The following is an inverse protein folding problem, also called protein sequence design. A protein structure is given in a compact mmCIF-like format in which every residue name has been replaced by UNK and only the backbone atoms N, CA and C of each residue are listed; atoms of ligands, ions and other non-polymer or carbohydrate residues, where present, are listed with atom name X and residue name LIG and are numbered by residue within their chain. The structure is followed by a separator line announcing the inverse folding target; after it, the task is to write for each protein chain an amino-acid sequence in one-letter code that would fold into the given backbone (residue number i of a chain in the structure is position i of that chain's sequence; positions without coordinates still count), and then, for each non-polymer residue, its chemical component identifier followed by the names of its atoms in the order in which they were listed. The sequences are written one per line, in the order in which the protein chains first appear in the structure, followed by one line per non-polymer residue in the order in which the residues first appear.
data_IF_162031912920
#
_entry.id   IF_162031912920
#
_cell.length_a   1.000
_cell.length_b   1.000
_cell.length_c   1.000
_cell.angle_alpha   90.00
_cell.angle_beta   90.00
_cell.angle_gamma   90.00
#
_symmetry.space_group_name_H-M   'P 1'
#
loop_
_entity.id
_entity.type
_entity.pdbx_description
1 polymer ?
#
# COMPACT_ATOMS: atom_id res chain seq x y z
N UNK A 1 12.40 -6.11 10.19
CA UNK A 1 11.79 -7.63 10.83
C UNK A 1 10.89 -8.84 10.03
N UNK A 2 10.75 -10.14 10.38
CA UNK A 2 10.50 -10.98 9.85
C UNK A 2 9.34 -10.36 9.30
N UNK A 3 8.49 -9.56 9.14
CA UNK A 3 6.96 -9.58 8.45
C UNK A 3 7.29 -7.91 7.84
N UNK A 4 8.52 -7.75 7.47
CA UNK A 4 8.58 -6.22 6.85
C UNK A 4 8.97 -6.57 5.57
N UNK A 5 9.80 -5.79 4.40
CA UNK A 5 10.58 -6.36 3.71
C UNK A 5 11.39 -7.15 3.55
N UNK A 6 11.64 -7.85 2.29
CA UNK A 6 12.47 -9.19 1.73
C UNK A 6 13.61 -8.42 1.55
N UNK A 7 14.47 -9.61 1.59
CA UNK A 7 15.64 -9.52 1.09
C UNK A 7 15.88 -8.79 -0.31
N UNK A 8 16.96 -7.86 -0.57
CA UNK A 8 18.14 -7.43 0.60
C UNK A 8 17.58 -6.63 1.74
N UNK A 9 16.55 -5.73 0.88
CA UNK A 9 16.33 -4.55 2.09
C UNK A 9 15.73 -5.17 3.45
N UNK A 10 15.05 -6.05 3.68
CA UNK A 10 14.98 -6.80 5.22
C UNK A 10 15.13 -8.32 5.70
N UNK A 11 14.27 -8.68 6.34
CA UNK A 11 14.16 -10.35 6.61
C UNK A 11 13.29 -10.39 6.74
N UNK A 12 12.52 -10.57 5.83
CA UNK A 12 11.31 -10.90 5.41
C UNK A 12 11.39 -12.30 4.62
N UNK A 13 10.49 -13.43 4.27
CA UNK A 13 10.89 -14.64 3.98
C UNK A 13 9.85 -15.14 2.79
N UNK A 14 8.41 -14.06 2.49
CA UNK A 14 7.66 -14.31 1.95
C UNK A 14 7.30 -12.92 1.13
N UNK A 15 7.53 -12.61 -0.18
CA UNK A 15 7.32 -11.83 -1.15
C UNK A 15 5.54 -11.78 -1.08
N UNK A 16 5.24 -11.00 -0.49
CA UNK A 16 3.52 -10.95 -1.03
C UNK A 16 3.19 -10.18 -2.22
N UNK A 17 3.67 -9.04 -2.04
CA UNK A 17 3.76 -8.38 -3.14
C UNK A 17 4.78 -7.65 -3.77
N UNK A 18 5.34 -7.62 -5.14
CA UNK A 18 6.79 -6.60 -5.45
C UNK A 18 6.40 -5.38 -6.07
N UNK A 19 7.02 -4.22 -5.51
CA UNK A 19 7.49 -3.02 -5.83
C UNK A 19 8.40 -2.97 -6.76
N UNK A 20 8.11 -2.63 -8.03
CA UNK A 20 8.99 -2.29 -8.97
C UNK A 20 9.24 -0.53 -9.62
N UNK A 21 10.12 -0.03 -9.50
CA UNK A 21 9.55 1.70 -9.21
C UNK A 21 11.25 1.85 -10.47
N UNK A 22 11.22 2.82 -11.11
CA UNK A 22 12.02 3.47 -12.17
C UNK A 22 11.83 4.61 -12.12
N UNK A 23 12.81 5.39 -12.54
CA UNK A 23 12.50 6.67 -11.90
C UNK A 23 13.69 7.78 -12.88
N UNK A 24 13.49 8.92 -13.68
CA UNK A 24 14.73 9.66 -13.96
C UNK A 24 14.56 11.01 -13.43
N UNK A 25 15.80 11.53 -12.89
CA UNK A 25 16.36 12.47 -12.39
C UNK A 25 16.73 13.96 -13.33
N UNK A 26 15.94 14.57 -13.46
CA UNK A 26 16.51 15.62 -14.61
C UNK A 26 16.82 17.17 -13.42
N UNK A 27 15.97 17.20 -12.56
CA UNK A 27 16.25 18.47 -11.63
C UNK A 27 15.18 18.49 -10.68
N UNK A 28 15.22 19.41 -9.62
CA UNK A 28 14.24 19.77 -8.61
C UNK A 28 12.67 20.13 -9.28
N UNK A 29 12.82 20.39 -10.83
CA UNK A 29 11.34 20.60 -10.82
C UNK A 29 11.29 19.92 -12.31
N UNK A 30 12.30 18.79 -12.60
CA UNK A 30 12.17 18.17 -13.79
C UNK A 30 12.34 16.47 -13.06
N UNK A 31 11.01 15.81 -13.34
CA UNK A 31 11.46 14.69 -12.72
C UNK A 31 10.29 13.57 -12.85
N UNK A 32 10.72 12.04 -13.05
CA UNK A 32 9.47 11.01 -12.97
C UNK A 32 9.52 10.14 -12.38
N UNK A 33 8.68 9.48 -11.37
CA UNK A 33 8.52 8.07 -11.25
C UNK A 33 7.19 7.43 -11.55
N UNK A 34 8.13 6.30 -12.17
CA UNK A 34 6.88 5.43 -12.45
C UNK A 34 6.78 3.91 -11.22
N UNK A 35 6.07 3.42 -10.45
CA UNK A 35 5.83 2.64 -9.62
C UNK A 35 4.96 1.80 -10.02
N UNK A 36 4.81 0.15 -10.14
CA UNK A 36 4.15 -0.72 -10.37
C UNK A 36 4.21 -1.42 -9.01
N UNK A 37 2.71 -1.81 -8.56
CA UNK A 37 2.71 -3.06 -7.31
C UNK A 37 2.04 -4.14 -8.16
N UNK A 38 3.32 -5.25 -7.93
CA UNK A 38 1.93 -6.60 -8.46
C UNK A 38 1.69 -7.92 -7.05
N UNK A 39 1.47 -8.73 -7.63
CA UNK A 39 0.72 -9.60 -6.74
C UNK A 39 1.49 -10.95 -6.84
N UNK A 40 2.03 -11.66 -5.67
CA UNK A 40 2.53 -13.18 -6.04
C UNK A 40 1.90 -14.32 -6.39
N UNK A 41 0.67 -14.52 -6.36
CA UNK A 41 -0.17 -15.50 -5.97
C UNK A 41 -1.90 -15.10 -6.66
N UNK A 42 -2.00 -15.94 -8.24
CA UNK A 42 -3.37 -15.78 -8.28
C UNK A 42 -4.44 -15.16 -7.53
N UNK A 43 -5.58 -14.64 -8.14
CA UNK A 43 -6.17 -13.89 -7.12
C UNK A 43 -6.00 -12.54 -6.26
N UNK A 44 -4.51 -12.39 -5.89
CA UNK A 44 -3.92 -11.77 -5.12
C UNK A 44 -4.36 -10.44 -5.80
N UNK A 45 -4.46 -9.26 -5.30
CA UNK A 45 -4.55 -7.93 -5.83
C UNK A 45 -4.84 -6.53 -4.43
N UNK A 46 -5.13 -5.36 -5.65
CA UNK A 46 -5.51 -4.53 -4.83
C UNK A 46 -6.41 -3.72 -5.45
N UNK A 47 -7.18 -3.64 -4.45
CA UNK A 47 -8.42 -2.64 -4.48
C UNK A 47 -8.41 -0.74 -4.34
N UNK A 48 -8.56 0.21 -5.05
CA UNK A 48 -8.36 1.70 -4.22
C UNK A 48 -10.39 1.81 -4.10
N UNK A 49 -9.74 2.87 -2.58
CA UNK A 49 -11.11 3.51 -2.28
C UNK A 49 -10.84 4.93 -2.19
N UNK A 50 -11.63 5.62 -1.91
CA UNK A 50 -11.87 7.35 -1.34
C UNK A 50 -12.36 7.23 0.07
N UNK A 51 -11.59 8.21 1.04
CA UNK A 51 -11.67 7.89 2.13
C UNK A 51 -11.53 9.77 2.95
N UNK A 52 -12.55 10.38 3.50
CA UNK A 52 -12.42 11.97 3.63
C UNK A 52 -10.61 12.04 3.91
N UNK A 53 -10.31 13.11 3.24
CA UNK A 53 -8.59 13.63 4.17
C UNK A 53 -9.20 13.77 5.29
N UNK A 54 -7.54 13.57 5.83
CA UNK A 54 -7.19 13.91 7.40
C UNK A 54 -7.35 15.35 7.82
N UNK A 55 -7.22 16.15 7.03
CA UNK A 55 -6.80 17.85 6.88
C UNK A 55 -8.13 18.82 7.19
N UNK A 56 -9.16 17.69 7.53
CA UNK A 56 -10.75 18.65 7.53
C UNK A 56 -10.49 18.27 8.68
N UNK A 57 -10.40 19.42 9.37
CA UNK A 57 -10.28 19.62 10.89
C UNK A 57 -12.08 19.29 11.56
N UNK A 58 -12.81 19.08 10.83
CA UNK A 58 -14.01 18.85 11.71
C UNK A 58 -14.38 17.46 10.99
N UNK A 59 -14.39 16.40 11.59
CA UNK A 59 -15.23 15.38 11.12
C UNK A 59 -16.29 15.42 11.97
N UNK A 60 -17.35 15.68 10.87
CA UNK A 60 -18.81 15.71 10.89
C UNK A 60 -19.66 14.26 10.69
N UNK A 61 -19.05 13.21 11.67
CA UNK A 61 -19.46 12.17 12.19
C UNK A 61 -18.45 11.34 12.20
N UNK A 62 -19.52 9.98 13.10
CA UNK A 62 -19.07 8.54 13.31
C UNK A 62 -19.24 8.04 11.55
N UNK A 63 -18.09 8.75 10.42
CA UNK A 63 -18.68 7.74 9.17
C UNK A 63 -17.62 7.01 8.79
N UNK A 64 -17.16 5.94 8.91
CA UNK A 64 -15.93 4.87 9.35
C UNK A 64 -15.18 4.94 8.43
N UNK A 65 -13.71 5.60 8.20
CA UNK A 65 -13.25 5.38 7.37
C UNK A 65 -12.75 4.40 5.96
N UNK A 66 -13.25 3.51 6.23
CA UNK A 66 -12.99 1.99 5.79
C UNK A 66 -14.31 1.08 5.93
N UNK A 67 -14.67 -0.17 5.03
CA UNK A 67 -15.74 -0.95 5.41
C UNK A 67 -14.67 -2.04 6.70
N UNK A 68 -15.85 -2.49 7.73
CA UNK A 68 -14.75 -3.17 8.30
C UNK A 68 -14.66 -4.50 7.79
N UNK A 69 -15.25 -5.44 6.74
CA UNK A 69 -15.05 -6.43 5.91
C UNK A 69 -14.19 -6.02 4.80
N UNK A 70 -13.47 -6.59 4.21
CA UNK A 70 -12.91 -6.29 3.12
C UNK A 70 -13.46 -6.50 2.05
N UNK A 71 -13.96 -5.93 0.52
CA UNK A 71 -14.61 -6.62 -0.26
C UNK A 71 -14.01 -7.68 -0.94
N UNK A 72 -15.34 -8.85 -1.59
CA UNK A 72 -14.97 -10.07 -2.30
C UNK A 72 -14.55 -9.92 -3.00
N UNK A 73 -14.42 -8.70 -4.12
CA UNK A 73 -14.03 -8.74 -5.57
C UNK A 73 -13.79 -7.14 -6.23
N UNK A 74 -13.05 -7.42 -7.45
CA UNK A 74 -12.75 -5.85 -8.03
C UNK A 74 -11.37 -6.03 -7.14
N UNK A 75 -10.49 -6.76 -6.83
CA UNK A 75 -8.82 -6.76 -7.09
C UNK A 75 -8.31 -6.73 -8.24
N UNK A 76 -7.82 -5.87 -8.54
CA UNK A 76 -6.83 -5.71 -9.24
C UNK A 76 -5.48 -6.10 -9.28
N UNK A 77 -4.85 -7.03 -10.11
CA UNK A 77 -3.44 -7.50 -9.96
C UNK A 77 -2.23 -7.14 -9.72
N UNK A 78 -2.71 -6.05 -10.42
CA UNK A 78 -1.65 -4.49 -10.43
C UNK A 78 -1.85 -3.42 -10.40
N UNK A 79 -0.81 -2.46 -10.00
CA UNK A 79 -1.31 -1.10 -9.49
C UNK A 79 -0.33 -0.45 -9.79
N UNK A 80 -0.75 0.22 -10.64
CA UNK A 80 0.36 1.71 -11.29
C UNK A 80 0.32 3.03 -10.71
N UNK A 81 1.01 3.16 -10.38
CA UNK A 81 1.26 4.90 -9.98
C UNK A 81 2.49 5.60 -10.95
N UNK A 82 1.91 6.71 -11.28
CA UNK A 82 3.19 8.05 -11.56
C UNK A 82 2.83 8.83 -11.20
N UNK A 83 4.54 9.29 -11.02
CA UNK A 83 4.44 11.21 -10.26
C UNK A 83 5.45 11.48 -11.49
N UNK A 84 4.80 12.61 -12.11
CA UNK A 84 5.49 13.66 -13.27
C UNK A 84 5.36 14.93 -12.69
N UNK A 85 6.71 15.69 -12.64
CA UNK A 85 7.11 17.02 -12.38
C UNK A 85 7.66 17.55 -13.56
N UNK A 86 7.41 18.01 -14.34
CA UNK A 86 8.34 18.71 -15.65
C UNK A 86 7.70 20.15 -15.82
N UNK A 87 8.63 21.02 -16.43
CA UNK A 87 8.34 22.20 -16.81
C UNK A 87 7.86 22.54 -18.24
N UNK A 88 8.24 21.39 -19.15
CA UNK A 88 7.54 21.51 -20.33
C UNK A 88 6.12 20.25 -20.15
N UNK A 89 5.45 20.47 -21.22
CA UNK A 89 4.49 19.36 -21.53
C UNK A 89 2.96 19.44 -20.24
N UNK A 90 2.33 18.48 -20.29
CA UNK A 90 1.01 18.31 -19.09
C UNK A 90 1.58 19.10 -17.64
N UNK A 91 2.78 18.98 -17.34
CA UNK A 91 3.41 20.27 -15.85
C UNK A 91 3.18 19.09 -15.39
N UNK A 92 2.76 18.29 -14.30
CA UNK A 92 1.98 17.87 -13.57
C UNK A 92 1.34 16.84 -13.55
N UNK A 93 2.04 15.25 -12.61
CA UNK A 93 0.95 14.38 -12.60
C UNK A 93 1.11 13.75 -11.01
N UNK A 94 -0.10 13.59 -10.30
CA UNK A 94 0.40 13.15 -8.60
C UNK A 94 1.38 13.96 -7.90
N UNK A 95 1.25 15.46 -8.76
CA UNK A 95 2.92 16.23 -7.74
C UNK A 95 2.41 16.58 -6.18
N UNK A 96 0.99 15.97 -5.68
CA UNK A 96 0.80 16.75 -4.62
C UNK A 96 0.46 15.34 -3.96
N UNK A 97 0.59 14.81 -2.76
CA UNK A 97 -0.19 13.81 -1.81
C UNK A 97 -1.48 13.58 -2.13
N UNK A 98 -2.18 12.02 -2.56
CA UNK A 98 -3.44 11.81 -2.40
C UNK A 98 -3.65 11.38 -1.16
N UNK A 99 -4.39 12.01 -0.35
CA UNK A 99 -4.32 12.16 1.05
C UNK A 99 -5.60 11.15 1.39
N UNK A 100 -6.72 11.51 0.65
CA UNK A 100 -8.22 10.60 0.39
C UNK A 100 -7.76 8.76 -0.48
N UNK A 101 -6.87 9.10 -1.00
CA UNK A 101 -6.55 7.23 -1.93
C UNK A 101 -6.36 6.53 -0.47
N UNK A 102 -7.11 5.41 -0.87
CA UNK A 102 -6.70 4.25 0.31
C UNK A 102 -6.93 2.86 -0.71
N UNK A 103 -6.06 1.65 -0.04
CA UNK A 103 -6.17 0.62 -0.58
C UNK A 103 -6.67 -0.52 0.16
N UNK A 104 -7.36 -1.68 -0.27
CA UNK A 104 -7.77 -2.85 -0.10
C UNK A 104 -6.72 -3.91 -0.69
N UNK A 105 -6.27 -5.03 -0.21
CA UNK A 105 -5.35 -5.19 -0.71
C UNK A 105 -5.58 -7.13 -0.09
N UNK A 106 -5.27 -7.63 -1.18
CA UNK A 106 -5.48 -9.73 -0.86
C UNK A 106 -4.06 -10.01 -0.82
N UNK A 107 -3.89 -10.91 -0.19
CA UNK A 107 -2.57 -11.72 -0.48
C UNK A 107 -2.60 -12.60 0.09
N UNK A 108 -1.36 -14.05 -0.43
CA UNK A 108 -2.02 -15.02 -0.12
C UNK A 108 -2.45 -16.07 0.03
N UNK A 109 -3.50 -15.95 -1.36
CA UNK A 109 -4.70 -16.64 -1.59
C UNK A 109 -4.40 -18.25 -1.69
N UNK A 110 -5.03 -18.80 -1.30
CA UNK A 110 -5.42 -20.28 -1.60
C UNK A 110 -6.49 -20.70 -2.40
N UNK A 111 -6.23 -21.35 -3.69
CA UNK A 111 -7.50 -21.93 -4.24
C UNK A 111 -7.81 -23.14 -4.20
N UNK A 112 -9.29 -23.44 -4.19
CA UNK A 112 -9.82 -24.70 -4.48
C UNK A 112 -9.65 -25.60 -5.45
N UNK A 113 -10.08 -26.83 -5.55
CA UNK A 113 -9.88 -27.72 -6.79
C UNK A 113 -10.97 -26.86 -7.79
N UNK A 114 -11.48 -26.27 -7.47
CA UNK A 114 -12.98 -25.40 -8.77
C UNK A 114 -12.33 -23.51 -8.95
N UNK A 115 -10.95 -23.33 -8.26
CA UNK A 115 -10.72 -22.10 -8.23
C UNK A 115 -11.34 -20.97 -7.32
N UNK A 116 -11.70 -21.34 -6.31
CA UNK A 116 -12.62 -20.60 -5.64
C UNK A 116 -11.62 -20.11 -4.50
N UNK A 117 -11.61 -19.03 -3.47
CA UNK A 117 -10.91 -18.50 -2.70
C UNK A 117 -11.57 -19.88 -1.38
N UNK A 118 -10.17 -20.54 -1.17
CA UNK A 118 -10.36 -21.76 0.42
C UNK A 118 -9.90 -20.49 1.31
N UNK A 119 -9.06 -19.46 1.36
CA UNK A 119 -8.42 -18.71 1.75
C UNK A 119 -7.51 -17.49 1.39
N UNK A 120 -7.53 -16.49 2.25
CA UNK A 120 -6.55 -15.41 1.66
C UNK A 120 -6.16 -14.82 3.18
N UNK A 121 -5.07 -13.63 3.04
CA UNK A 121 -5.49 -12.77 4.25
C UNK A 121 -5.47 -10.93 3.39
N UNK A 122 -5.73 -10.53 4.40
CA UNK A 122 -6.98 -9.13 3.36
C UNK A 122 -5.80 -8.03 4.50
N UNK A 123 -5.50 -7.08 3.82
CA UNK A 123 -5.39 -5.59 4.66
C UNK A 123 -6.09 -4.64 3.99
N UNK A 124 -5.25 -3.46 4.57
CA UNK A 124 -5.88 -2.21 4.53
C UNK A 124 -3.93 -1.00 4.30
N UNK A 125 -3.91 -0.49 2.81
CA UNK A 125 -2.72 0.50 2.82
C UNK A 125 -3.20 1.67 3.13
N UNK A 126 -2.99 2.38 3.58
CA UNK A 126 -3.55 3.97 4.51
C UNK A 126 -2.59 4.79 3.85
N UNK A 127 -3.96 5.82 2.84
CA UNK A 127 -3.08 6.93 1.76
C UNK A 127 -2.57 6.62 1.27
N UNK A 128 -2.12 6.91 -0.03
CA UNK A 128 -0.95 6.36 -1.00
C UNK A 128 0.22 5.85 -0.95
N UNK A 129 0.87 5.50 -1.78
CA UNK A 129 2.10 5.28 -1.63
C UNK A 129 2.89 6.43 -1.72
N UNK A 130 3.88 6.59 -0.52
CA UNK A 130 5.03 7.71 -0.96
C UNK A 130 6.38 7.28 -1.48
N UNK A 131 6.39 7.99 -2.69
CA UNK A 131 7.22 7.20 -4.13
C UNK A 131 8.18 8.70 -3.91
N UNK A 132 9.03 8.88 -3.44
CA UNK A 132 10.01 9.82 -4.36
C UNK A 132 11.24 9.56 -3.80
N UNK A 133 12.25 10.65 -4.97
CA UNK A 133 14.17 10.70 -5.31
C UNK A 133 14.27 11.37 -3.65
N UNK A 134 15.60 10.93 -2.83
CA UNK A 134 16.05 11.08 -2.30
C UNK A 134 17.76 11.06 -2.59
N UNK A 135 17.73 12.36 -2.95
CA UNK A 135 18.80 12.84 -4.04
C UNK A 135 18.65 12.78 -5.71
N UNK A 136 19.84 11.99 -6.51
CA UNK A 136 19.67 12.47 -7.39
C UNK A 136 19.71 10.34 -8.52
N UNK A 137 19.61 9.88 -8.00
CA UNK A 137 19.87 8.25 -7.77
C UNK A 137 18.82 7.28 -6.81
N UNK A 138 18.64 7.82 -6.22
CA UNK A 138 18.12 7.10 -4.86
C UNK A 138 16.67 7.26 -5.05
N UNK A 139 15.47 6.32 -4.30
CA UNK A 139 14.33 6.41 -4.92
C UNK A 139 13.69 5.98 -3.10
N UNK A 140 13.33 6.90 -2.23
CA UNK A 140 12.59 5.94 -1.12
C UNK A 140 11.16 5.45 -1.55
N UNK A 141 10.32 4.63 -1.01
CA UNK A 141 9.62 4.08 -1.12
C UNK A 141 8.35 3.90 0.40
N UNK A 142 7.51 4.73 0.69
CA UNK A 142 6.71 3.98 2.06
C UNK A 142 5.30 3.92 1.94
N UNK A 143 4.53 3.49 2.51
CA UNK A 143 3.07 3.32 2.90
C UNK A 143 3.16 2.65 4.29
N UNK A 144 2.22 3.14 4.73
CA UNK A 144 1.39 2.64 6.63
C UNK A 144 0.48 1.53 5.47
N UNK A 145 0.41 0.27 6.42
CA UNK A 145 -0.30 -0.88 5.83
C UNK A 145 -0.79 -1.58 7.56
N UNK A 146 -1.48 -2.21 7.09
CA UNK A 146 -2.39 -3.02 8.15
C UNK A 146 -2.97 -4.27 7.69
N UNK A 147 -2.70 -5.28 8.05
CA UNK A 147 -2.48 -7.36 7.76
C UNK A 147 -3.24 -7.49 8.38
N UNK A 148 -4.50 -8.42 8.29
CA UNK A 148 -4.77 -9.25 9.24
C UNK A 148 -4.41 -10.64 8.62
N UNK A 149 -4.11 -11.51 9.57
CA UNK A 149 -3.10 -12.59 9.50
C UNK A 149 -4.36 -13.90 9.62
N UNK A 150 -5.28 -13.87 10.27
CA UNK A 150 -6.40 -14.72 10.67
C UNK A 150 -6.87 -15.60 9.91
N UNK A 151 -6.93 -14.95 8.23
CA UNK A 151 -7.50 -15.18 7.03
C UNK A 151 -8.85 -15.17 6.85
N UNK A 152 -9.88 -13.80 8.22
CA UNK A 152 -11.15 -13.38 7.73
C UNK A 152 -10.97 -12.30 6.77
N UNK A 153 -12.50 -11.55 6.45
CA UNK A 153 -12.13 -9.85 6.00
C UNK A 153 -12.08 -9.04 6.67
N UNK A 154 -12.12 -9.31 8.35
CA UNK A 154 -11.99 -8.49 9.26
C UNK A 154 -11.02 -7.67 8.90
N UNK A 155 -11.04 -6.12 8.70
CA UNK A 155 -10.19 -4.99 8.67
C UNK A 155 -10.61 -4.08 10.34
N UNK A 156 -10.91 -3.86 10.87
CA UNK A 156 -10.48 -3.10 11.94
C UNK A 156 -9.21 -3.97 12.69
N UNK A 157 -8.74 -3.01 13.09
CA UNK A 157 -7.25 -2.93 13.86
C UNK A 157 -7.15 -3.46 14.88
N UNK A 158 -6.58 -4.63 15.09
CA UNK A 158 -6.64 -5.66 16.33
C UNK A 158 -4.75 -5.12 16.83
N UNK A 159 -4.74 -4.32 17.74
CA UNK A 159 -3.10 -4.12 18.42
C UNK A 159 -2.43 -4.98 18.62
N UNK A 160 -3.37 -6.37 19.51
CA UNK A 160 -3.12 -7.67 20.09
C UNK A 160 -2.47 -8.38 19.05
N UNK A 161 -3.27 -8.67 17.62
CA UNK A 161 -2.89 -9.17 17.21
C UNK A 161 -2.05 -8.69 16.14
N UNK A 162 -1.15 -7.94 15.40
CA UNK A 162 -0.14 -7.28 14.67
C UNK A 162 1.06 -8.37 14.34
N UNK A 163 1.43 -8.17 13.16
CA UNK A 163 2.59 -8.66 12.83
C UNK A 163 3.72 -8.28 13.89
N UNK A 164 3.61 -6.85 13.59
CA UNK A 164 4.79 -5.94 14.55
C UNK A 164 3.83 -6.21 15.79
N UNK A 165 4.90 -6.89 16.97
CA UNK A 165 4.50 -6.63 18.53
C UNK A 165 5.27 -6.31 18.93
N UNK A 166 4.79 -5.48 20.40
CA UNK A 166 5.38 -4.33 21.18
C UNK A 166 5.81 -3.11 20.40
N UNK A 167 4.99 -2.54 19.35
CA UNK A 167 4.63 -1.25 19.31
C UNK A 167 4.13 -0.51 20.39
N UNK A 168 4.52 0.95 20.61
CA UNK A 168 3.79 1.92 21.19
C UNK A 168 2.97 2.42 20.33
N UNK A 169 2.15 2.59 21.11
CA UNK A 169 0.48 3.52 20.02
C UNK A 169 1.17 4.53 18.89
N UNK A 170 2.21 4.76 18.90
CA UNK A 170 2.47 5.87 17.87
C UNK A 170 3.78 5.47 17.54
N UNK A 171 4.75 4.21 17.91
CA UNK A 171 5.50 3.20 16.90
C UNK A 171 4.95 2.64 15.78
N UNK A 172 5.77 3.18 14.70
CA UNK A 172 5.75 2.48 13.46
C UNK A 172 6.77 1.68 13.39
N UNK A 173 7.47 0.83 12.34
CA UNK A 173 8.75 -0.06 12.01
C UNK A 173 8.91 1.52 11.31
N UNK A 174 9.92 1.86 10.87
CA UNK A 174 10.80 3.07 10.18
C UNK A 174 11.89 2.36 9.81
N UNK A 175 12.49 1.28 10.12
CA UNK A 175 13.69 0.31 9.65
C UNK A 175 13.48 -0.95 9.31
N UNK A 176 13.65 -1.31 8.22
CA UNK A 176 13.64 -2.92 7.78
C UNK A 176 14.58 -3.83 8.51
#
# INVERSE_FOLDING_TARGET
MVGDWVAPYGKGTVADFIINVNGEYRGPFDREIHMTVTFSNEKDGIQSFKSMPLYQETPLGSEFWSSYEAPLDGYEPIYEYERILTLEGEGRKNSQPRFDLNFYFRVRTQLDENGNIKKAMYGKIYRDFYCHFLGEKDIYVSFMYYLNPDGTRNLEFDTKQNLFKNLGYLEGVSDP
#
